data_IF_199006544474
#
_entry.id   IF_199006544474
#
_cell.length_a   1.000
_cell.length_b   1.000
_cell.length_c   1.000
_cell.angle_alpha   90.00
_cell.angle_beta   90.00
_cell.angle_gamma   90.00
#
_symmetry.space_group_name_H-M   'P 1'
#
loop_
_entity.id
_entity.type
_entity.pdbx_description
1 polymer ?
#
# COMPACT_ATOMS: atom_id res chain seq x y z
N UNK A 1 -57.02 -57.43 13.20
CA UNK A 1 -57.04 -56.37 13.97
C UNK A 1 -55.70 -55.68 14.16
N UNK A 2 -55.96 -54.09 13.86
CA UNK A 2 -54.96 -53.20 14.15
C UNK A 2 -54.40 -52.94 15.30
N UNK A 3 -53.24 -53.10 15.86
CA UNK A 3 -52.34 -52.97 17.01
C UNK A 3 -52.06 -51.58 16.80
N UNK A 4 -52.91 -50.66 18.05
CA UNK A 4 -52.84 -49.60 17.97
C UNK A 4 -51.79 -49.34 19.43
N UNK A 5 -50.68 -48.75 19.43
CA UNK A 5 -49.67 -48.51 20.79
C UNK A 5 -48.43 -49.68 20.63
N UNK A 6 -47.38 -49.03 19.37
CA UNK A 6 -45.99 -48.93 20.33
C UNK A 6 -46.00 -48.25 21.18
N UNK A 7 -46.00 -47.64 22.06
CA UNK A 7 -45.60 -47.20 23.61
C UNK A 7 -44.45 -46.37 23.37
N UNK A 8 -44.80 -44.91 23.25
CA UNK A 8 -43.90 -44.30 23.66
C UNK A 8 -44.60 -43.60 24.82
N UNK A 9 -43.71 -43.34 26.18
CA UNK A 9 -44.26 -43.14 27.71
C UNK A 9 -44.91 -41.62 26.99
N UNK A 10 -46.13 -41.32 26.93
CA UNK A 10 -46.68 -40.00 26.45
C UNK A 10 -47.58 -39.55 27.90
N UNK A 11 -47.01 -38.86 28.47
CA UNK A 11 -47.16 -37.47 29.77
C UNK A 11 -48.97 -37.60 29.65
N UNK A 12 -49.46 -37.69 28.39
CA UNK A 12 -50.41 -37.00 28.18
C UNK A 12 -51.74 -38.33 27.81
N UNK A 13 -52.86 -38.55 28.96
CA UNK A 13 -53.38 -40.19 28.33
C UNK A 13 -54.34 -39.79 28.01
N UNK A 14 -54.62 -39.54 26.50
CA UNK A 14 -56.02 -39.40 25.68
C UNK A 14 -55.79 -40.12 24.30
N UNK A 15 -56.62 -40.05 23.69
CA UNK A 15 -57.04 -40.78 21.92
C UNK A 15 -57.13 -39.39 21.04
N UNK A 16 -55.89 -39.66 20.57
CA UNK A 16 -55.08 -38.61 19.43
C UNK A 16 -56.24 -38.74 18.05
N UNK A 17 -56.83 -37.54 17.81
CA UNK A 17 -57.43 -37.07 16.79
C UNK A 17 -56.67 -36.47 15.90
N UNK A 18 -56.57 -36.86 14.39
CA UNK A 18 -55.57 -36.19 13.26
C UNK A 18 -55.79 -34.76 13.35
N UNK A 19 -54.89 -34.13 12.78
CA UNK A 19 -55.20 -32.38 12.50
C UNK A 19 -56.27 -32.10 11.67
N UNK A 20 -56.59 -32.81 10.75
CA UNK A 20 -57.47 -32.10 9.66
C UNK A 20 -59.10 -33.14 10.10
N UNK A 21 -59.38 -33.78 11.20
CA UNK A 21 -60.43 -34.23 11.74
C UNK A 21 -60.70 -33.13 13.48
N UNK A 22 -59.75 -32.44 13.88
CA UNK A 22 -59.71 -31.82 14.68
C UNK A 22 -61.38 -31.13 14.87
N UNK A 23 -61.39 -30.19 13.38
CA UNK A 23 -62.46 -29.83 13.53
C UNK A 23 -63.83 -30.16 13.27
N UNK A 24 -63.56 -31.33 12.73
CA UNK A 24 -65.19 -32.19 12.45
C UNK A 24 -65.54 -32.77 13.68
N UNK A 25 -64.24 -33.52 14.76
CA UNK A 25 -64.59 -33.50 15.98
C UNK A 25 -65.02 -32.53 16.80
N UNK A 26 -64.95 -31.37 17.10
CA UNK A 26 -65.01 -29.93 17.51
C UNK A 26 -66.16 -29.60 17.41
N UNK A 27 -66.68 -29.77 16.23
CA UNK A 27 -68.01 -29.81 15.70
C UNK A 27 -69.42 -30.08 16.32
N UNK A 28 -68.87 -31.86 16.32
CA UNK A 28 -69.89 -32.53 16.49
C UNK A 28 -69.95 -32.95 18.29
N UNK A 29 -69.50 -32.53 18.80
CA UNK A 29 -69.48 -31.93 19.92
C UNK A 29 -70.35 -31.29 20.51
N UNK A 30 -69.78 -29.61 20.47
CA UNK A 30 -70.58 -28.45 20.05
C UNK A 30 -70.18 -27.37 19.20
N UNK A 31 -70.85 -26.71 19.35
CA UNK A 31 -70.47 -25.39 18.26
C UNK A 31 -69.31 -24.64 19.73
N UNK A 32 -69.56 -24.29 20.60
CA UNK A 32 -69.06 -23.48 21.29
C UNK A 32 -67.04 -23.82 21.49
N UNK A 33 -67.30 -25.17 21.78
CA UNK A 33 -66.01 -26.28 22.00
C UNK A 33 -65.54 -25.60 20.86
N UNK A 34 -66.13 -25.69 19.33
CA UNK A 34 -65.24 -25.71 17.93
C UNK A 34 -64.71 -24.50 18.29
N UNK A 35 -65.25 -23.62 18.67
CA UNK A 35 -64.95 -21.77 18.77
C UNK A 35 -63.41 -21.88 19.76
N UNK A 36 -63.21 -22.76 20.83
CA UNK A 36 -62.55 -23.08 21.75
C UNK A 36 -60.78 -23.41 20.99
N UNK A 37 -61.26 -24.82 20.39
CA UNK A 37 -60.11 -25.42 19.46
C UNK A 37 -59.53 -24.47 18.82
N UNK A 38 -60.38 -23.95 17.74
CA UNK A 38 -59.87 -23.10 17.17
C UNK A 38 -58.88 -21.66 17.35
N UNK A 39 -59.54 -21.23 18.76
CA UNK A 39 -58.51 -20.38 19.14
C UNK A 39 -57.21 -20.63 19.64
N UNK A 40 -57.07 -21.94 19.98
CA UNK A 40 -56.26 -22.78 20.56
C UNK A 40 -55.02 -23.39 19.20
N UNK A 41 -55.35 -23.49 18.48
CA UNK A 41 -54.79 -24.00 17.13
C UNK A 41 -54.33 -22.43 16.29
N UNK A 42 -55.14 -21.43 16.65
CA UNK A 42 -54.57 -20.27 15.87
C UNK A 42 -53.56 -19.43 16.58
N UNK A 43 -53.46 -19.68 18.12
CA UNK A 43 -52.62 -19.58 18.64
C UNK A 43 -51.37 -19.96 18.49
N UNK A 44 -50.78 -21.46 18.49
CA UNK A 44 -49.80 -22.34 18.26
C UNK A 44 -49.40 -21.97 16.97
N UNK A 45 -50.13 -21.89 15.70
CA UNK A 45 -49.48 -21.71 13.94
C UNK A 45 -48.99 -20.14 14.39
N UNK A 46 -49.86 -19.31 15.44
CA UNK A 46 -48.97 -17.32 15.14
C UNK A 46 -47.79 -18.02 15.82
N UNK A 47 -47.48 -19.07 17.18
CA UNK A 47 -46.32 -19.35 17.52
C UNK A 47 -45.18 -20.16 17.02
N UNK A 48 -45.98 -21.01 16.16
CA UNK A 48 -44.87 -21.67 15.35
C UNK A 48 -44.49 -21.10 14.24
N UNK A 49 -45.10 -19.98 13.85
CA UNK A 49 -44.35 -18.73 12.75
C UNK A 49 -43.66 -18.13 13.24
N UNK A 50 -43.68 -17.50 13.93
CA UNK A 50 -42.95 -16.64 14.89
C UNK A 50 -41.63 -17.37 15.38
N UNK A 51 -41.09 -18.96 15.66
CA UNK A 51 -40.32 -19.27 16.28
C UNK A 51 -39.51 -19.70 15.01
N UNK A 52 -40.07 -20.17 13.77
CA UNK A 52 -39.60 -20.23 12.51
C UNK A 52 -38.79 -19.21 12.19
N UNK A 53 -39.89 -17.77 11.93
CA UNK A 53 -38.95 -16.63 11.98
C UNK A 53 -38.02 -16.14 12.17
N UNK A 54 -38.42 -15.81 14.02
CA UNK A 54 -36.77 -16.26 14.71
C UNK A 54 -35.54 -16.57 14.30
N UNK A 55 -36.02 -17.99 14.22
CA UNK A 55 -34.59 -18.97 14.04
C UNK A 55 -34.30 -18.71 12.48
N UNK A 56 -35.09 -18.59 11.29
CA UNK A 56 -34.34 -17.84 10.52
C UNK A 56 -33.44 -16.74 11.00
N UNK A 57 -33.85 -15.49 11.25
CA UNK A 57 -33.24 -14.47 11.52
C UNK A 57 -32.19 -14.62 12.55
N UNK A 58 -32.36 -15.83 13.35
CA UNK A 58 -30.69 -16.05 14.01
C UNK A 58 -29.77 -16.67 13.05
N UNK A 59 -29.94 -17.61 12.04
CA UNK A 59 -29.37 -18.23 11.11
C UNK A 59 -28.39 -17.09 10.36
N UNK A 60 -29.12 -16.20 9.90
CA UNK A 60 -29.12 -14.60 9.43
C UNK A 60 -27.94 -14.23 9.64
N UNK A 61 -28.30 -13.72 11.20
CA UNK A 61 -27.12 -13.23 11.98
C UNK A 61 -26.05 -13.76 12.07
N UNK A 62 -26.11 -14.91 12.42
CA UNK A 62 -24.78 -15.98 12.73
C UNK A 62 -23.80 -15.97 11.53
N UNK A 63 -24.48 -16.10 10.41
CA UNK A 63 -23.36 -16.19 9.09
C UNK A 63 -23.03 -14.42 8.85
N UNK A 64 -23.39 -13.60 9.39
CA UNK A 64 -23.52 -12.05 9.08
C UNK A 64 -22.41 -12.06 10.09
N UNK A 65 -22.17 -12.58 11.55
CA UNK A 65 -21.50 -12.65 12.52
C UNK A 65 -19.71 -13.20 11.49
N UNK A 66 -19.96 -14.16 11.22
CA UNK A 66 -19.02 -15.12 10.49
C UNK A 66 -18.37 -14.16 9.61
N UNK A 67 -18.87 -13.75 8.70
CA UNK A 67 -18.51 -13.09 7.51
C UNK A 67 -17.74 -11.71 8.17
N UNK A 68 -18.53 -11.24 9.07
CA UNK A 68 -17.63 -10.18 9.67
C UNK A 68 -16.15 -10.72 10.06
N UNK A 69 -16.15 -11.29 11.00
CA UNK A 69 -15.19 -11.71 11.75
C UNK A 69 -14.24 -11.80 10.82
N UNK A 70 -14.48 -12.92 9.93
CA UNK A 70 -13.50 -13.04 8.75
C UNK A 70 -12.73 -11.92 7.92
N UNK A 71 -13.69 -11.31 7.50
CA UNK A 71 -13.40 -10.06 6.91
C UNK A 71 -12.23 -9.11 7.84
N UNK A 72 -12.31 -8.83 9.01
CA UNK A 72 -11.96 -8.26 10.37
C UNK A 72 -10.40 -8.68 10.51
N UNK A 73 -10.41 -10.10 10.45
CA UNK A 73 -8.91 -11.00 10.56
C UNK A 73 -8.17 -10.74 9.49
N UNK A 74 -9.04 -11.18 8.33
CA UNK A 74 -8.05 -10.47 6.99
C UNK A 74 -7.69 -9.23 6.66
N UNK A 75 -8.60 -8.04 7.64
CA UNK A 75 -7.91 -6.90 7.04
C UNK A 75 -7.10 -6.70 8.23
N UNK A 76 -7.07 -7.37 9.64
CA UNK A 76 -6.10 -6.84 10.67
C UNK A 76 -4.85 -7.15 9.89
N UNK A 77 -4.78 -8.55 9.56
CA UNK A 77 -3.95 -9.11 8.90
C UNK A 77 -3.01 -8.24 8.25
N UNK A 78 -3.86 -7.60 6.96
CA UNK A 78 -3.46 -7.14 5.72
C UNK A 78 -2.52 -5.61 6.59
N UNK A 79 -3.53 -4.78 7.44
CA UNK A 79 -2.60 -3.78 8.34
C UNK A 79 -1.69 -3.84 8.95
N UNK A 80 -1.12 -5.37 9.34
CA UNK A 80 0.08 -5.61 10.33
C UNK A 80 0.80 -6.07 9.55
N UNK A 81 0.64 -6.50 8.61
CA UNK A 81 1.71 -6.85 7.22
C UNK A 81 1.93 -5.38 6.46
N UNK A 82 1.33 -4.76 6.08
CA UNK A 82 1.50 -3.29 6.14
C UNK A 82 2.21 -2.40 6.63
N UNK A 83 2.14 -2.51 8.44
CA UNK A 83 2.72 -1.87 9.12
C UNK A 83 4.12 -2.34 9.20
N UNK A 84 4.48 -3.68 9.16
CA UNK A 84 5.46 -3.97 9.43
C UNK A 84 6.45 -3.87 7.86
N UNK A 85 6.03 -3.43 6.79
CA UNK A 85 6.92 -3.32 5.40
C UNK A 85 7.11 -1.64 5.75
N UNK A 86 6.37 -1.04 6.33
CA UNK A 86 6.16 0.76 6.44
C UNK A 86 7.43 0.68 7.59
N UNK A 87 7.37 -0.06 8.72
CA UNK A 87 8.85 -0.27 9.80
C UNK A 87 10.13 -0.34 9.29
N UNK A 88 9.74 -1.63 8.40
CA UNK A 88 10.96 -1.83 7.54
C UNK A 88 11.64 -0.92 6.95
N UNK A 89 11.22 0.09 5.89
CA UNK A 89 11.08 1.36 5.14
C UNK A 89 11.85 2.55 6.01
N UNK A 90 11.42 2.84 6.99
CA UNK A 90 11.89 4.11 7.97
C UNK A 90 13.46 4.32 8.29
N UNK A 91 14.23 3.51 8.21
CA UNK A 91 15.35 3.51 8.67
C UNK A 91 15.95 3.82 7.32
N UNK A 92 15.61 3.21 6.28
CA UNK A 92 15.61 4.02 4.61
C UNK A 92 15.00 5.12 4.13
N UNK A 93 14.69 5.98 4.81
CA UNK A 93 13.53 6.92 4.69
C UNK A 93 14.46 8.50 4.64
N UNK A 94 14.32 9.07 4.21
CA UNK A 94 15.14 10.38 4.15
C UNK A 94 14.77 11.21 5.20
N UNK A 95 15.52 11.88 6.04
CA UNK A 95 14.77 12.50 7.03
C UNK A 95 14.04 13.71 6.60
N UNK A 96 12.86 13.99 6.99
CA UNK A 96 12.03 15.37 6.97
C UNK A 96 13.06 16.94 6.77
N UNK A 97 12.88 17.11 5.87
CA UNK A 97 13.83 18.63 5.60
C UNK A 97 15.12 18.53 5.19
N UNK A 98 15.57 17.13 5.01
CA UNK A 98 17.17 16.43 4.59
C UNK A 98 16.94 16.36 2.75
N UNK A 99 15.75 16.13 2.31
CA UNK A 99 15.48 16.05 1.00
C UNK A 99 16.33 15.80 -0.14
N UNK A 100 16.70 17.47 0.20
CA UNK A 100 17.12 18.57 -1.01
C UNK A 100 18.11 19.28 -0.15
N UNK A 101 19.42 18.43 0.16
CA UNK A 101 20.33 19.23 1.13
C UNK A 101 21.14 19.49 0.48
N UNK A 102 21.67 18.75 -0.96
CA UNK A 102 23.44 18.60 -1.53
C UNK A 102 23.37 19.49 -2.61
N UNK A 103 24.66 19.46 -3.39
CA UNK A 103 24.82 20.62 -3.99
C UNK A 103 25.83 19.89 -5.17
N UNK A 104 25.97 20.33 -6.43
CA UNK A 104 26.40 19.68 -7.29
C UNK A 104 27.30 20.88 -8.01
N UNK A 105 28.84 20.56 -7.97
CA UNK A 105 29.68 20.89 -8.45
C UNK A 105 30.63 20.50 -9.50
N UNK A 106 30.48 21.37 -10.52
CA UNK A 106 31.37 20.96 -11.62
C UNK A 106 32.53 21.98 -12.33
N UNK A 107 34.07 21.30 -11.45
CA UNK A 107 35.07 22.71 -11.27
C UNK A 107 35.92 21.72 -12.70
N UNK A 108 37.24 22.37 -13.25
CA UNK A 108 37.95 21.83 -14.30
C UNK A 108 39.23 21.53 -12.88
N UNK A 109 39.84 20.20 -13.53
CA UNK A 109 40.91 19.81 -12.93
C UNK A 109 42.25 20.06 -13.39
N UNK A 110 43.07 21.09 -12.38
CA UNK A 110 44.39 21.95 -12.68
C UNK A 110 45.23 20.71 -12.74
N UNK A 111 46.78 21.00 -13.78
CA UNK A 111 47.42 20.57 -14.17
C UNK A 111 48.19 19.09 -13.30
N UNK A 112 48.46 19.69 -11.92
CA UNK A 112 48.72 19.02 -10.63
C UNK A 112 48.10 17.91 -10.62
N UNK A 113 47.12 17.37 -11.16
CA UNK A 113 46.33 16.63 -10.37
C UNK A 113 46.05 15.30 -11.57
N UNK A 114 46.31 16.00 -12.38
CA UNK A 114 46.33 15.19 -13.95
C UNK A 114 47.10 13.59 -13.80
N UNK A 115 46.38 12.69 -13.78
CA UNK A 115 47.14 11.49 -14.37
C UNK A 115 47.22 11.23 -15.76
N UNK A 116 48.60 11.42 -15.65
CA UNK A 116 49.35 10.82 -16.78
C UNK A 116 49.07 11.94 -18.17
N UNK A 117 50.40 12.06 -19.06
CA UNK A 117 50.46 12.94 -20.38
C UNK A 117 49.05 13.01 -20.98
N UNK A 118 48.72 14.05 -20.98
CA UNK A 118 47.55 14.59 -21.48
C UNK A 118 47.80 14.64 -23.08
N UNK A 119 46.88 15.16 -23.76
CA UNK A 119 47.54 15.48 -25.10
C UNK A 119 47.33 16.65 -25.36
N UNK A 120 47.73 17.81 -25.48
CA UNK A 120 47.42 18.84 -25.39
C UNK A 120 46.00 19.53 -25.60
N UNK A 121 45.19 19.00 -26.01
CA UNK A 121 43.79 18.89 -26.85
C UNK A 121 42.98 18.65 -25.63
N UNK A 122 42.97 18.03 -24.39
CA UNK A 122 41.87 17.56 -23.62
C UNK A 122 41.91 18.11 -22.49
N UNK A 123 40.53 18.21 -21.74
CA UNK A 123 40.38 18.82 -20.42
C UNK A 123 39.75 17.83 -19.86
N UNK A 124 39.96 17.80 -18.51
CA UNK A 124 39.85 16.89 -17.19
C UNK A 124 38.48 17.98 -16.56
N UNK A 125 37.55 17.36 -16.41
CA UNK A 125 36.46 17.96 -15.08
C UNK A 125 36.15 16.82 -14.14
N UNK A 126 36.02 17.59 -12.94
CA UNK A 126 35.36 16.99 -12.17
C UNK A 126 34.04 17.50 -11.39
N UNK A 127 32.95 16.10 -11.34
CA UNK A 127 31.83 16.32 -10.89
C UNK A 127 31.45 16.01 -9.63
N UNK A 128 31.53 17.07 -8.50
CA UNK A 128 31.65 16.71 -6.99
C UNK A 128 29.81 16.77 -6.68
N UNK A 129 29.65 15.88 -5.79
CA UNK A 129 28.40 16.26 -4.70
C UNK A 129 28.99 16.34 -3.82
N UNK A 130 28.15 17.49 -2.85
CA UNK A 130 28.43 17.50 -1.29
C UNK A 130 27.58 18.08 -0.50
N UNK A 131 27.28 17.57 0.62
CA UNK A 131 25.86 18.14 1.37
C UNK A 131 26.17 19.67 1.60
N UNK A 132 25.16 20.88 1.64
CA UNK A 132 25.20 21.96 2.19
C UNK A 132 25.86 22.19 3.02
N UNK A 133 25.38 20.77 4.61
CA UNK A 133 26.53 21.73 5.86
C UNK A 133 27.48 21.47 6.07
N UNK A 134 27.92 20.77 5.18
CA UNK A 134 29.68 20.10 5.51
C UNK A 134 30.27 21.18 4.38
N UNK A 135 29.67 22.59 3.86
CA UNK A 135 30.49 23.26 3.23
C UNK A 135 30.61 24.69 4.09
N UNK A 136 31.52 25.23 4.54
CA UNK A 136 32.03 26.26 4.96
C UNK A 136 31.46 27.16 4.24
N UNK A 137 30.64 28.96 4.51
CA UNK A 137 29.89 29.80 3.32
C UNK A 137 31.03 30.47 2.72
N UNK A 138 32.22 30.85 3.05
CA UNK A 138 33.06 31.26 2.00
C UNK A 138 33.93 30.65 0.95
N UNK A 139 33.82 28.95 1.13
CA UNK A 139 34.30 28.04 0.20
C UNK A 139 32.73 27.83 -1.00
N UNK A 140 31.60 28.12 0.24
CA UNK A 140 30.97 28.04 -0.92
C UNK A 140 30.25 29.56 -1.68
N UNK A 141 31.19 30.20 -1.37
CA UNK A 141 30.94 31.21 -2.50
C UNK A 141 31.92 31.11 -3.30
N UNK A 142 33.10 30.62 -3.07
CA UNK A 142 33.66 30.33 -4.05
C UNK A 142 33.23 29.66 -5.01
N UNK A 143 33.07 28.87 -4.75
CA UNK A 143 32.58 27.22 -5.60
C UNK A 143 31.48 28.12 -6.86
N UNK A 144 30.29 29.26 -6.08
CA UNK A 144 29.84 30.02 -6.56
C UNK A 144 30.26 31.04 -7.84
N UNK A 145 31.25 31.21 -7.56
CA UNK A 145 32.28 31.74 -8.42
C UNK A 145 32.88 31.61 -9.77
N UNK A 146 34.11 30.36 -8.78
CA UNK A 146 35.07 29.92 -9.62
C UNK A 146 34.53 28.32 -10.60
N UNK A 147 33.41 27.82 -10.02
CA UNK A 147 33.10 26.33 -10.65
C UNK A 147 32.48 26.69 -12.16
N UNK A 148 32.45 25.31 -12.68
CA UNK A 148 31.93 25.11 -14.34
C UNK A 148 30.78 25.61 -14.09
N UNK A 149 30.19 24.91 -13.43
CA UNK A 149 28.40 24.49 -13.07
C UNK A 149 28.10 24.47 -11.50
N UNK A 150 27.15 25.12 -10.79
CA UNK A 150 26.93 25.77 -9.63
C UNK A 150 25.77 25.36 -9.05
N UNK A 151 25.42 23.85 -8.36
CA UNK A 151 23.88 23.87 -8.56
C UNK A 151 23.45 22.95 -7.61
N UNK A 152 22.42 23.70 -6.30
CA UNK A 152 22.07 23.81 -5.14
C UNK A 152 21.02 23.11 -4.88
N UNK A 153 20.50 23.02 -3.61
CA UNK A 153 18.93 22.16 -3.67
C UNK A 153 18.74 20.51 -4.34
N UNK A 154 19.88 20.30 -4.53
CA UNK A 154 19.40 18.88 -5.39
C UNK A 154 19.30 17.67 -3.98
N UNK A 155 18.31 17.20 -4.59
CA UNK A 155 17.31 15.37 -3.79
C UNK A 155 18.95 14.53 -3.53
N UNK A 156 18.83 13.92 -2.24
CA UNK A 156 19.65 12.93 -1.88
C UNK A 156 19.86 12.19 -2.75
N UNK A 157 18.70 11.46 -3.35
CA UNK A 157 18.80 10.52 -4.19
C UNK A 157 20.13 10.68 -5.61
N UNK A 158 20.55 9.53 -5.74
CA UNK A 158 21.78 9.55 -6.39
C UNK A 158 21.24 9.36 -8.07
N UNK A 159 19.84 9.93 -8.28
CA UNK A 159 19.19 9.48 -9.59
C UNK A 159 20.51 10.64 -11.12
N UNK A 160 20.41 11.79 -10.10
CA UNK A 160 21.00 12.75 -11.00
C UNK A 160 22.21 12.32 -11.48
N UNK A 161 23.50 11.59 -10.18
CA UNK A 161 25.07 11.48 -11.07
C UNK A 161 24.93 10.39 -11.66
N UNK A 162 23.59 9.57 -11.38
CA UNK A 162 23.77 7.96 -12.36
C UNK A 162 23.17 8.66 -14.09
N UNK A 163 21.82 9.58 -14.35
CA UNK A 163 21.90 9.94 -15.45
C UNK A 163 22.58 10.78 -16.22
N UNK A 164 23.89 11.58 -15.26
CA UNK A 164 24.77 12.42 -16.19
C UNK A 164 25.85 11.70 -16.42
N UNK A 165 25.97 10.35 -16.09
CA UNK A 165 27.05 9.25 -15.95
C UNK A 165 26.66 8.51 -17.35
N UNK A 166 25.05 8.45 -17.62
CA UNK A 166 24.90 7.71 -18.67
C UNK A 166 24.76 8.29 -19.92
N UNK A 167 23.86 9.79 -19.83
CA UNK A 167 24.63 10.21 -21.01
C UNK A 167 25.62 10.86 -21.46
N UNK A 168 27.01 10.60 -20.65
CA UNK A 168 28.47 11.02 -21.09
C UNK A 168 28.94 9.64 -21.24
N UNK A 169 28.41 8.38 -21.01
CA UNK A 169 29.54 7.38 -21.43
C UNK A 169 28.65 6.69 -22.61
N UNK A 170 27.92 7.06 -23.06
CA UNK A 170 27.54 6.69 -24.68
C UNK A 170 28.22 7.68 -25.28
N UNK A 171 28.51 9.07 -25.38
CA UNK A 171 29.37 9.82 -26.38
C UNK A 171 30.82 9.05 -26.58
N UNK A 172 31.07 9.16 -28.03
CA UNK A 172 32.80 8.97 -28.42
C UNK A 172 33.29 9.84 -28.29
N UNK A 173 34.93 9.73 -27.53
CA UNK A 173 35.97 10.73 -26.95
C UNK A 173 35.83 11.14 -25.45
N UNK A 174 34.79 10.49 -24.78
CA UNK A 174 34.78 10.91 -23.42
C UNK A 174 35.42 9.42 -22.71
N UNK A 175 36.09 9.68 -21.93
CA UNK A 175 36.63 8.89 -20.65
C UNK A 175 36.23 9.25 -19.22
N UNK A 176 35.75 8.27 -18.61
CA UNK A 176 34.89 8.49 -17.12
C UNK A 176 35.73 7.47 -16.22
N UNK A 177 36.64 8.34 -15.78
CA UNK A 177 37.01 7.49 -13.77
C UNK A 177 36.63 8.25 -12.97
N UNK A 178 35.50 7.95 -12.11
CA UNK A 178 35.17 8.15 -10.84
C UNK A 178 34.64 9.21 -10.85
N UNK A 179 34.83 10.25 -10.60
CA UNK A 179 34.20 11.55 -10.50
C UNK A 179 34.80 12.47 -11.34
N UNK A 180 35.93 12.10 -12.46
CA UNK A 180 36.79 12.91 -13.35
C UNK A 180 36.26 12.45 -14.76
N UNK A 181 35.68 13.19 -15.45
CA UNK A 181 35.59 13.12 -17.27
C UNK A 181 36.67 14.01 -17.52
N UNK A 182 37.28 13.11 -18.64
CA UNK A 182 38.31 13.27 -19.73
C UNK A 182 37.55 13.69 -21.23
N UNK A 183 37.96 14.83 -21.97
CA UNK A 183 37.10 14.94 -23.35
C UNK A 183 38.08 16.10 -23.89
N UNK A 184 37.96 16.46 -25.12
CA UNK A 184 38.54 17.33 -25.86
C UNK A 184 37.94 18.46 -25.35
N UNK A 185 38.79 19.48 -25.51
CA UNK A 185 38.26 20.90 -24.88
C UNK A 185 37.32 21.45 -25.70
N UNK A 186 37.40 21.68 -27.12
CA UNK A 186 36.17 22.31 -27.93
C UNK A 186 34.85 21.81 -27.43
N UNK A 187 34.86 20.23 -26.74
CA UNK A 187 33.18 19.81 -26.49
C UNK A 187 32.69 20.44 -24.74
N UNK A 188 33.56 21.47 -23.89
CA UNK A 188 33.77 21.53 -22.52
C UNK A 188 31.92 22.42 -22.49
N UNK A 189 31.58 23.19 -23.50
CA UNK A 189 30.54 24.16 -23.09
C UNK A 189 29.68 23.24 -23.65
N UNK A 190 29.32 22.30 -24.85
CA UNK A 190 28.49 20.90 -24.79
C UNK A 190 28.40 20.25 -23.87
N UNK A 191 29.27 19.66 -23.47
CA UNK A 191 28.94 18.98 -21.75
C UNK A 191 28.46 19.99 -20.89
N UNK A 192 28.74 20.62 -20.61
CA UNK A 192 28.06 21.60 -19.34
C UNK A 192 26.46 21.72 -19.53
N UNK A 193 26.13 21.85 -20.84
CA UNK A 193 24.82 21.93 -21.46
C UNK A 193 24.14 20.72 -21.11
N UNK A 194 24.93 19.76 -21.81
CA UNK A 194 24.11 18.49 -21.53
C UNK A 194 23.79 18.22 -19.79
N UNK A 195 25.05 17.95 -19.06
CA UNK A 195 24.93 18.21 -17.77
C UNK A 195 23.95 18.75 -16.63
N UNK A 196 23.59 20.39 -17.55
CA UNK A 196 22.58 21.19 -16.94
C UNK A 196 21.05 20.57 -17.36
N UNK A 197 21.16 20.14 -19.18
CA UNK A 197 19.89 20.07 -19.17
C UNK A 197 19.54 18.19 -18.53
N UNK A 198 20.04 17.99 -18.04
CA UNK A 198 19.90 15.80 -17.48
C UNK A 198 19.39 16.68 -16.02
N UNK A 199 20.14 17.70 -15.33
CA UNK A 199 19.47 18.22 -13.95
C UNK A 199 18.33 18.88 -14.02
N UNK A 200 18.07 19.99 -15.16
CA UNK A 200 16.74 20.47 -14.71
C UNK A 200 15.54 19.35 -15.40
N UNK A 201 15.80 18.65 -16.02
CA UNK A 201 15.00 17.35 -16.20
C UNK A 201 14.39 16.50 -15.26
N UNK A 202 15.64 15.75 -14.52
CA UNK A 202 15.54 15.38 -13.22
C UNK A 202 14.86 16.15 -11.93
N UNK A 203 14.91 17.49 -12.09
CA UNK A 203 14.14 18.59 -11.06
C UNK A 203 12.44 18.50 -11.18
N UNK A 204 12.43 18.61 -12.58
CA UNK A 204 11.21 18.49 -13.07
C UNK A 204 9.68 17.39 -12.44
N UNK A 205 10.87 16.74 -12.26
CA UNK A 205 9.50 14.99 -11.88
C UNK A 205 9.70 15.23 -10.14
#
# INVERSE_FOLDING_TARGET
MYSINKGFDNKFKDYYVHPHLINYVAIWVSPKYAVTVRKIMDKINETTIAEHDADKTQAIADQFHYLINTVTDTLSDRITDLNQQVRQLVPRAVPNGKERTYILIVEEVNEDEQLEEQQEDQITIRIRRINRKDLRPAKKERYRRESLLFVGNLPIAMTINEKIKESLQSRQGVKIWSTHYTFPEDQLNFIIDIIQATINKERAH
#
